data_IF_860193708496
#
_entry.id   IF_860193708496
#
_cell.length_a   1.000
_cell.length_b   1.000
_cell.length_c   1.000
_cell.angle_alpha   90.00
_cell.angle_beta   90.00
_cell.angle_gamma   90.00
#
_symmetry.space_group_name_H-M   'P 1'
#
loop_
_entity.id
_entity.type
_entity.pdbx_description
1 polymer ?
#
# COMPACT_ATOMS: atom_id res chain seq x y z
N UNK A 1 -28.06 46.34 -4.07
CA UNK A 1 -27.50 46.59 -5.24
C UNK A 1 -26.98 45.51 -5.80
N UNK A 2 -27.52 45.40 -7.19
CA UNK A 2 -27.11 44.20 -8.43
C UNK A 2 -26.94 45.20 -9.54
N UNK A 3 -26.06 45.51 -10.40
CA UNK A 3 -26.44 44.35 -11.50
C UNK A 3 -25.36 43.49 -11.99
N UNK A 4 -26.05 42.18 -12.76
CA UNK A 4 -26.45 41.83 -13.96
C UNK A 4 -25.50 42.10 -15.46
N UNK A 5 -24.95 41.22 -16.20
CA UNK A 5 -25.78 40.28 -17.29
C UNK A 5 -24.07 39.19 -17.84
N UNK A 6 -25.20 38.32 -17.83
CA UNK A 6 -25.59 37.30 -19.32
C UNK A 6 -25.00 37.63 -20.49
N UNK A 7 -25.84 36.65 -21.19
CA UNK A 7 -25.30 36.26 -22.87
C UNK A 7 -23.94 35.61 -23.23
N UNK A 8 -23.93 34.77 -24.44
CA UNK A 8 -25.11 33.23 -24.68
C UNK A 8 -24.20 32.52 -25.44
N UNK A 9 -24.68 31.17 -25.66
CA UNK A 9 -24.88 30.25 -26.34
C UNK A 9 -25.86 30.40 -27.67
N UNK A 10 -25.32 29.79 -28.87
CA UNK A 10 -25.44 28.51 -29.36
C UNK A 10 -25.07 28.06 -30.46
N UNK A 11 -25.42 26.81 -30.89
CA UNK A 11 -25.64 26.16 -32.33
C UNK A 11 -25.06 26.26 -33.42
N UNK A 12 -25.00 24.95 -34.50
CA UNK A 12 -25.74 24.19 -35.01
C UNK A 12 -24.67 23.29 -35.94
N UNK A 13 -24.76 22.04 -36.02
CA UNK A 13 -25.77 20.99 -36.60
C UNK A 13 -25.14 20.97 -37.85
N UNK A 14 -24.91 19.61 -38.69
CA UNK A 14 -25.38 18.73 -40.39
C UNK A 14 -24.26 17.55 -40.24
N UNK A 15 -24.97 16.55 -40.25
CA UNK A 15 -25.09 15.84 -41.26
C UNK A 15 -24.17 15.43 -42.32
N UNK A 16 -24.31 14.68 -43.57
CA UNK A 16 -24.30 13.11 -43.34
C UNK A 16 -23.39 12.59 -44.70
N UNK A 17 -23.70 11.50 -45.53
CA UNK A 17 -23.52 10.43 -45.02
C UNK A 17 -22.47 9.10 -46.42
N UNK A 18 -21.96 8.66 -46.55
CA UNK A 18 -21.31 7.96 -47.72
C UNK A 18 -20.94 6.37 -47.27
N UNK A 19 -22.02 5.58 -48.03
CA UNK A 19 -21.96 4.11 -47.50
C UNK A 19 -20.85 3.00 -48.25
N UNK A 20 -20.64 2.44 -47.52
CA UNK A 20 -19.87 1.24 -48.80
C UNK A 20 -20.09 -0.25 -47.54
N UNK A 21 -20.88 -0.86 -48.50
CA UNK A 21 -21.12 -2.54 -48.25
C UNK A 21 -20.48 -3.20 -48.36
N UNK A 22 -19.38 -3.57 -47.53
CA UNK A 22 -18.80 -5.26 -47.95
C UNK A 22 -18.91 -5.94 -47.02
N UNK A 23 -20.35 -7.42 -47.43
CA UNK A 23 -20.55 -8.78 -46.71
C UNK A 23 -19.67 -9.09 -45.82
N UNK A 24 -20.27 -9.55 -44.82
CA UNK A 24 -19.88 -10.52 -43.83
C UNK A 24 -20.16 -11.85 -44.11
N UNK A 25 -18.38 -12.10 -44.16
CA UNK A 25 -17.76 -13.50 -44.33
C UNK A 25 -18.34 -13.99 -42.68
N UNK A 26 -19.17 -14.88 -42.80
CA UNK A 26 -19.58 -15.68 -41.76
C UNK A 26 -18.40 -16.57 -41.25
N UNK A 27 -17.62 -15.91 -40.58
CA UNK A 27 -16.73 -16.93 -39.42
C UNK A 27 -17.17 -17.66 -38.89
N UNK A 28 -17.67 -19.17 -39.00
CA UNK A 28 -18.21 -20.35 -38.00
C UNK A 28 -16.90 -20.39 -37.37
N UNK A 29 -17.35 -19.95 -35.78
CA UNK A 29 -15.73 -20.18 -34.70
C UNK A 29 -16.18 -21.77 -34.62
N UNK A 30 -15.47 -22.04 -35.49
CA UNK A 30 -14.98 -23.94 -35.11
C UNK A 30 -13.62 -23.32 -33.40
N UNK A 31 -14.59 -23.94 -32.38
CA UNK A 31 -13.62 -24.13 -31.12
C UNK A 31 -13.06 -25.06 -31.51
N UNK A 32 -11.58 -25.29 -32.59
CA UNK A 32 -10.80 -26.04 -32.23
C UNK A 32 -9.76 -25.93 -30.92
N UNK A 33 -9.79 -26.82 -29.81
CA UNK A 33 -9.73 -26.66 -28.40
C UNK A 33 -8.14 -26.66 -28.73
N UNK A 34 -7.19 -25.74 -28.74
CA UNK A 34 -5.60 -25.40 -28.70
C UNK A 34 -5.35 -25.65 -27.79
N UNK A 35 -5.21 -27.31 -27.83
CA UNK A 35 -4.42 -27.97 -26.56
C UNK A 35 -2.79 -27.59 -26.22
N UNK A 36 -2.38 -26.11 -26.82
CA UNK A 36 -1.36 -25.84 -26.37
C UNK A 36 -1.51 -23.81 -25.96
N UNK A 37 -3.03 -24.05 -25.77
CA UNK A 37 -3.48 -22.72 -24.46
C UNK A 37 -3.22 -23.38 -23.64
N UNK A 38 -2.16 -23.12 -22.66
CA UNK A 38 -1.36 -22.61 -21.30
C UNK A 38 -1.95 -21.11 -21.13
N UNK A 39 -3.24 -21.63 -20.01
CA UNK A 39 -3.81 -20.52 -19.21
C UNK A 39 -2.26 -19.92 -18.71
N UNK A 40 -2.26 -18.43 -19.15
CA UNK A 40 -0.96 -18.15 -18.62
C UNK A 40 -1.82 -16.91 -17.59
N UNK A 41 -3.04 -17.54 -17.27
CA UNK A 41 -3.79 -16.63 -16.63
C UNK A 41 -3.41 -17.00 -14.67
N UNK A 42 -2.09 -16.21 -15.06
CA UNK A 42 -1.01 -16.16 -13.30
C UNK A 42 -1.12 -17.09 -12.42
N UNK A 43 -0.34 -17.91 -12.24
CA UNK A 43 -0.31 -18.80 -10.98
C UNK A 43 0.19 -18.20 -10.21
N UNK A 44 -1.66 -17.05 -9.49
CA UNK A 44 -1.11 -16.37 -8.29
C UNK A 44 -1.83 -17.20 -7.23
N UNK A 45 -0.78 -17.79 -6.20
CA UNK A 45 -0.87 -19.16 -5.69
C UNK A 45 -2.40 -18.79 -4.80
N UNK A 46 -3.02 -19.87 -4.78
CA UNK A 46 -4.47 -20.09 -4.78
C UNK A 46 -4.99 -18.71 -3.37
N UNK A 47 -6.13 -17.55 -3.58
CA UNK A 47 -6.21 -16.66 -2.83
C UNK A 47 -7.11 -17.41 -1.44
N UNK A 48 -6.26 -17.68 -0.46
CA UNK A 48 -7.68 -18.03 0.47
C UNK A 48 -8.24 -16.39 1.47
N UNK A 49 -9.10 -16.81 1.22
CA UNK A 49 -9.85 -15.63 1.83
C UNK A 49 -10.46 -16.64 2.79
N UNK A 50 -9.96 -16.04 4.09
CA UNK A 50 -9.73 -16.10 5.37
C UNK A 50 -11.38 -15.88 5.81
N UNK A 51 -12.34 -16.46 6.60
CA UNK A 51 -13.37 -16.71 7.36
C UNK A 51 -13.43 -16.09 8.51
N UNK A 52 -14.45 -15.22 9.46
CA UNK A 52 -14.54 -14.85 10.19
C UNK A 52 -14.11 -15.45 11.49
N UNK A 53 -14.90 -16.73 10.87
CA UNK A 53 -15.12 -17.98 11.56
C UNK A 53 -13.41 -18.53 11.92
N UNK A 54 -12.42 -18.55 10.84
CA UNK A 54 -11.22 -19.26 10.37
C UNK A 54 -9.96 -17.90 11.46
N UNK A 55 -10.60 -16.70 11.31
CA UNK A 55 -9.81 -15.46 12.66
C UNK A 55 -10.27 -15.90 13.71
N UNK A 56 -11.53 -16.23 13.93
CA UNK A 56 -11.87 -16.56 15.50
C UNK A 56 -11.00 -17.70 16.25
N UNK A 57 -10.96 -18.63 15.08
CA UNK A 57 -10.31 -19.86 15.34
C UNK A 57 -8.40 -19.82 15.60
N UNK A 58 -8.15 -18.53 15.04
CA UNK A 58 -6.91 -18.67 15.66
C UNK A 58 -6.88 -18.07 17.04
N UNK A 59 -7.64 -17.46 17.61
CA UNK A 59 -7.40 -17.27 19.17
C UNK A 59 -7.53 -18.31 20.31
N UNK A 60 -6.36 -18.37 21.14
CA UNK A 60 -6.52 -19.15 22.19
C UNK A 60 -7.81 -19.19 22.78
N UNK A 61 -8.94 -19.87 22.82
CA UNK A 61 -9.97 -19.75 23.08
C UNK A 61 -10.02 -21.29 24.32
N UNK A 62 -11.16 -21.14 25.29
CA UNK A 62 -11.53 -22.21 26.26
C UNK A 62 -10.55 -23.03 26.53
N UNK A 63 -11.13 -24.15 25.90
CA UNK A 63 -10.16 -26.07 25.92
C UNK A 63 -8.33 -25.92 24.88
N UNK A 64 -8.42 -24.87 24.27
CA UNK A 64 -6.94 -24.51 23.68
C UNK A 64 -6.07 -23.70 24.62
N UNK A 65 -6.90 -23.59 26.17
CA UNK A 65 -5.69 -23.02 27.14
C UNK A 65 -5.40 -24.22 27.70
N UNK A 66 -4.03 -24.32 27.74
CA UNK A 66 -3.84 -25.37 28.32
C UNK A 66 -3.46 -25.28 29.85
N UNK A 67 -3.69 -24.59 30.43
CA UNK A 67 -3.33 -24.24 31.82
C UNK A 67 -4.39 -24.93 32.70
N UNK A 68 -4.00 -25.16 33.66
CA UNK A 68 -5.08 -25.70 34.38
C UNK A 68 -5.66 -24.82 35.32
N UNK A 69 -4.99 -23.81 36.20
CA UNK A 69 -5.50 -22.13 36.46
C UNK A 69 -5.05 -21.17 36.00
N UNK A 70 -5.95 -20.14 35.91
CA UNK A 70 -5.93 -18.94 35.68
C UNK A 70 -6.66 -18.22 36.14
N UNK A 71 -6.20 -16.93 35.65
CA UNK A 71 -6.68 -15.66 36.25
C UNK A 71 -7.73 -14.93 35.72
N UNK A 72 -9.15 -14.35 36.30
CA UNK A 72 -9.98 -14.09 35.42
C UNK A 72 -9.50 -12.02 35.36
N UNK A 73 -9.59 -11.49 34.19
CA UNK A 73 -9.34 -9.85 34.01
C UNK A 73 -11.02 -9.77 34.35
N UNK A 74 -11.52 -8.92 35.33
CA UNK A 74 -12.67 -8.58 35.58
C UNK A 74 -12.94 -7.16 34.76
N UNK A 75 -13.81 -6.46 34.29
CA UNK A 75 -14.49 -5.37 33.48
C UNK A 75 -13.68 -4.26 33.93
N UNK A 76 -13.70 -4.30 35.51
CA UNK A 76 -12.59 -2.96 36.07
C UNK A 76 -11.21 -2.80 35.92
N UNK A 77 -10.35 -4.21 35.12
CA UNK A 77 -9.09 -4.17 34.58
C UNK A 77 -8.60 -4.59 35.68
N UNK A 78 -8.92 -5.11 37.67
CA UNK A 78 -8.50 -5.75 38.04
C UNK A 78 -8.25 -7.26 37.66
N UNK A 79 -7.42 -8.33 38.24
CA UNK A 79 -6.93 -9.47 38.15
C UNK A 79 -7.38 -10.44 39.68
N UNK A 80 -8.40 -11.64 39.03
CA UNK A 80 -9.00 -12.18 40.36
C UNK A 80 -7.85 -13.18 40.90
N UNK A 81 -8.14 -13.74 42.11
CA UNK A 81 -7.03 -14.35 42.76
C UNK A 81 -7.60 -15.74 41.33
N UNK A 82 -6.57 -16.64 41.62
CA UNK A 82 -6.23 -17.75 41.11
C UNK A 82 -7.25 -19.00 40.52
N UNK A 83 -8.33 -18.87 39.81
CA UNK A 83 -9.12 -19.89 39.90
C UNK A 83 -8.81 -21.46 38.38
N UNK A 84 -9.65 -22.29 38.91
CA UNK A 84 -9.42 -23.45 38.09
C UNK A 84 -10.35 -23.31 36.48
N UNK A 85 -9.34 -23.24 35.36
CA UNK A 85 -10.08 -22.73 33.84
C UNK A 85 -11.69 -24.08 34.21
N UNK A 86 -11.50 -25.08 34.38
CA UNK A 86 -12.37 -26.28 34.22
C UNK A 86 -13.70 -25.20 34.67
N UNK A 87 -13.41 -25.17 36.58
CA UNK A 87 -14.76 -23.80 37.17
C UNK A 87 -15.18 -23.11 35.91
N UNK A 88 -14.45 -22.39 35.85
CA UNK A 88 -14.38 -20.93 34.98
C UNK A 88 -15.31 -21.60 33.60
N UNK A 89 -14.79 -22.48 32.82
CA UNK A 89 -15.79 -22.85 31.62
C UNK A 89 -17.31 -23.26 32.00
N UNK A 90 -17.39 -24.20 33.18
CA UNK A 90 -18.50 -24.81 33.63
C UNK A 90 -19.46 -23.42 34.35
N UNK A 91 -19.28 -22.08 34.84
CA UNK A 91 -19.98 -21.05 35.09
C UNK A 91 -20.41 -20.67 33.88
N UNK A 92 -19.85 -20.37 32.45
CA UNK A 92 -20.26 -19.25 31.43
C UNK A 92 -21.24 -20.41 30.58
N UNK A 93 -22.12 -19.43 29.81
CA UNK A 93 -22.57 -19.71 28.69
C UNK A 93 -21.92 -20.13 27.56
N UNK A 94 -21.64 -21.50 27.57
CA UNK A 94 -20.53 -21.86 26.26
C UNK A 94 -21.26 -21.47 24.92
N UNK A 95 -22.87 -21.44 24.91
CA UNK A 95 -22.85 -21.14 23.20
C UNK A 95 -22.63 -19.89 23.34
N UNK A 96 -22.77 -18.83 23.73
CA UNK A 96 -23.06 -17.25 23.81
C UNK A 96 -21.24 -16.50 23.98
N UNK A 97 -20.57 -17.33 25.04
CA UNK A 97 -19.49 -16.85 26.00
C UNK A 97 -18.44 -17.44 25.44
N UNK A 98 -17.07 -17.05 25.47
CA UNK A 98 -16.12 -18.06 25.07
C UNK A 98 -14.44 -17.47 26.32
N UNK A 99 -13.99 -18.03 26.98
CA UNK A 99 -13.01 -17.65 27.89
C UNK A 99 -11.37 -17.58 26.75
N UNK A 100 -11.26 -15.94 26.55
CA UNK A 100 -9.60 -15.64 25.58
C UNK A 100 -8.96 -15.58 26.96
N UNK A 101 -8.01 -15.85 26.38
CA UNK A 101 -6.67 -16.22 26.72
C UNK A 101 -5.96 -14.91 26.14
N UNK A 102 -5.69 -14.12 27.22
CA UNK A 102 -4.86 -12.22 26.72
C UNK A 102 -3.32 -12.09 26.42
N UNK A 103 -2.81 -12.87 27.61
CA UNK A 103 -1.32 -13.21 27.67
C UNK A 103 -0.51 -14.61 26.90
N UNK A 104 0.53 -14.61 26.28
CA UNK A 104 1.43 -15.83 25.69
C UNK A 104 2.27 -15.80 26.88
N UNK A 105 1.91 -17.15 28.74
CA UNK A 105 2.60 -16.33 29.68
C UNK A 105 3.79 -17.56 29.29
N UNK A 106 4.98 -16.99 29.70
CA UNK A 106 6.60 -17.90 29.97
C UNK A 106 6.01 -18.60 31.12
N UNK A 107 7.15 -19.47 31.64
CA UNK A 107 7.35 -21.00 32.37
C UNK A 107 7.75 -20.29 33.55
N UNK A 108 6.37 -21.00 34.24
CA UNK A 108 6.12 -20.41 35.84
C UNK A 108 4.97 -19.09 35.63
N UNK A 109 4.50 -18.34 34.42
CA UNK A 109 3.62 -17.25 34.17
C UNK A 109 1.83 -18.18 34.43
N UNK A 110 1.70 -17.56 34.78
CA UNK A 110 -0.19 -17.63 34.68
C UNK A 110 -1.33 -17.38 34.12
N UNK A 111 -2.00 -17.49 32.88
CA UNK A 111 -2.43 -17.16 32.18
C UNK A 111 -3.48 -16.10 32.39
N UNK A 112 -3.62 -14.93 31.63
CA UNK A 112 -4.83 -13.93 31.95
C UNK A 112 -5.45 -13.86 31.21
N UNK A 113 -6.85 -14.36 31.37
CA UNK A 113 -7.97 -14.99 30.95
C UNK A 113 -9.36 -13.69 31.27
N UNK A 114 -9.85 -13.30 29.73
CA UNK A 114 -11.14 -12.72 29.80
C UNK A 114 -12.41 -13.40 29.30
N UNK A 115 -13.82 -13.32 29.81
CA UNK A 115 -14.89 -13.65 29.34
C UNK A 115 -15.19 -12.58 28.02
N UNK A 116 -15.66 -13.19 26.72
CA UNK A 116 -15.93 -12.11 25.27
C UNK A 116 -17.03 -13.17 25.24
N UNK A 117 -17.83 -12.55 24.18
CA UNK A 117 -18.34 -13.01 22.89
C UNK A 117 -18.26 -12.88 22.06
N UNK A 118 -19.03 -13.52 21.34
CA UNK A 118 -18.59 -13.32 19.72
C UNK A 118 -18.40 -12.25 19.22
N UNK A 119 -19.55 -11.23 19.54
CA UNK A 119 -19.09 -9.74 19.17
C UNK A 119 -18.35 -8.99 19.18
N UNK A 120 -17.47 -9.15 20.69
CA UNK A 120 -16.46 -8.79 21.07
C UNK A 120 -14.87 -9.05 20.54
N UNK A 121 -14.86 -10.35 19.94
CA UNK A 121 -13.76 -11.14 19.20
C UNK A 121 -14.26 -10.62 17.79
N UNK A 122 -14.95 -10.15 17.35
CA UNK A 122 -15.46 -10.18 15.87
C UNK A 122 -15.02 -8.42 15.90
N UNK A 123 -15.08 -7.42 17.09
CA UNK A 123 -15.01 -6.53 17.22
C UNK A 123 -13.42 -6.02 17.31
N UNK A 124 -12.47 -7.43 17.79
CA UNK A 124 -11.13 -6.99 18.16
C UNK A 124 -10.86 -7.40 16.98
N UNK A 125 -10.49 -8.41 16.41
CA UNK A 125 -10.14 -8.71 14.35
C UNK A 125 -10.28 -7.43 13.46
N UNK A 126 -11.51 -7.03 13.80
CA UNK A 126 -11.75 -5.63 12.80
C UNK A 126 -10.80 -4.53 13.37
N UNK A 127 -10.66 -4.30 14.58
CA UNK A 127 -9.30 -3.45 15.37
C UNK A 127 -8.31 -3.59 15.01
N UNK A 128 -7.88 -4.80 14.98
CA UNK A 128 -6.34 -5.31 14.47
C UNK A 128 -6.23 -5.50 13.38
N UNK A 129 -7.19 -5.81 12.05
CA UNK A 129 -6.73 -5.73 10.76
C UNK A 129 -7.21 -3.82 10.62
N UNK A 130 -7.97 -2.79 11.27
CA UNK A 130 -7.70 -1.88 10.57
C UNK A 130 -6.34 -0.95 11.06
N UNK A 131 -5.74 -1.42 12.56
CA UNK A 131 -4.34 -1.30 12.60
C UNK A 131 -3.39 -1.40 11.89
N UNK A 132 -3.60 -2.42 11.19
CA UNK A 132 -2.37 -3.17 10.38
C UNK A 132 -2.74 -2.25 8.60
N UNK A 133 -4.17 -1.93 8.25
CA UNK A 133 -3.90 -1.29 7.22
C UNK A 133 -3.89 0.24 7.50
N UNK A 134 -3.82 0.76 8.72
CA UNK A 134 -3.45 1.84 8.73
C UNK A 134 -1.98 1.68 8.68
N UNK A 135 -0.70 1.14 9.32
CA UNK A 135 0.16 1.01 9.47
C UNK A 135 0.87 0.72 7.86
N UNK A 136 0.35 -0.25 7.30
CA UNK A 136 0.24 -0.42 6.01
C UNK A 136 0.88 1.16 4.58
N UNK A 137 -0.66 1.45 5.18
CA UNK A 137 -0.77 2.87 4.47
C UNK A 137 0.27 3.97 5.06
N UNK A 138 0.68 4.11 6.14
CA UNK A 138 1.46 4.68 6.77
C UNK A 138 2.95 4.51 6.30
N UNK A 139 2.99 2.98 6.47
CA UNK A 139 4.52 2.80 5.49
C UNK A 139 4.39 3.09 3.55
N UNK A 140 3.37 2.69 3.13
CA UNK A 140 3.21 2.92 1.84
C UNK A 140 3.27 4.86 2.16
N UNK A 141 3.05 5.70 2.70
CA UNK A 141 3.18 7.01 2.11
C UNK A 141 4.53 7.53 2.30
N UNK A 142 5.56 6.60 3.75
CA UNK A 142 6.97 7.09 3.77
C UNK A 142 7.67 6.75 3.16
N UNK A 143 7.26 5.96 2.30
CA UNK A 143 8.38 5.17 1.41
C UNK A 143 8.36 6.18 0.43
N UNK A 144 9.89 6.36 -0.51
CA UNK A 144 10.79 7.62 -1.27
C UNK A 144 9.89 7.01 -2.43
N UNK A 145 9.56 7.94 -2.82
CA UNK A 145 9.57 8.07 -4.37
C UNK A 145 10.87 7.98 -5.03
N UNK A 146 10.91 7.05 -6.18
CA UNK A 146 12.23 6.95 -7.07
C UNK A 146 11.96 7.56 -8.17
N UNK A 147 12.68 8.21 -8.66
CA UNK A 147 12.68 8.84 -10.06
C UNK A 147 14.25 8.38 -11.03
N UNK A 148 13.98 7.46 -11.75
CA UNK A 148 15.34 7.08 -12.65
C UNK A 148 15.32 8.17 -13.79
N UNK A 149 16.92 8.95 -13.89
CA UNK A 149 17.03 9.81 -14.52
C UNK A 149 18.12 8.87 -15.67
N UNK A 150 18.29 9.33 -16.94
CA UNK A 150 19.81 8.79 -17.56
C UNK A 150 20.74 9.86 -17.59
N UNK A 151 22.04 9.37 -17.39
CA UNK A 151 22.82 10.77 -17.75
C UNK A 151 22.89 11.46 -19.22
N UNK A 152 22.73 11.08 -20.00
CA UNK A 152 22.31 11.55 -21.51
C UNK A 152 21.06 11.75 -21.59
N UNK A 153 20.09 12.61 -20.63
CA UNK A 153 19.06 13.01 -20.84
C UNK A 153 18.24 13.87 -21.62
N UNK A 154 17.73 13.85 -22.50
CA UNK A 154 17.31 15.43 -23.20
C UNK A 154 16.48 15.94 -22.59
N UNK A 155 16.15 17.42 -22.85
CA UNK A 155 16.09 18.94 -22.27
C UNK A 155 14.57 18.78 -22.14
N UNK A 156 13.66 17.79 -23.02
CA UNK A 156 11.97 17.67 -22.95
C UNK A 156 11.75 16.93 -21.29
N UNK A 157 12.55 15.35 -21.57
CA UNK A 157 12.42 14.52 -20.83
C UNK A 157 12.76 14.98 -19.03
N UNK A 158 14.04 15.62 -19.18
CA UNK A 158 14.86 16.24 -18.11
C UNK A 158 13.13 17.27 -17.29
N UNK A 159 12.89 17.97 -18.54
CA UNK A 159 11.53 19.19 -17.64
C UNK A 159 10.28 17.96 -17.19
N UNK A 160 9.72 17.14 -17.96
CA UNK A 160 8.91 16.27 -17.51
C UNK A 160 9.04 15.71 -15.81
N UNK A 161 10.14 14.66 -15.89
CA UNK A 161 10.86 14.45 -14.76
C UNK A 161 10.80 15.67 -13.39
N UNK A 162 11.53 16.91 -13.91
CA UNK A 162 11.27 17.77 -13.11
C UNK A 162 10.31 18.28 -12.14
N UNK A 163 9.17 18.43 -13.30
CA UNK A 163 7.56 18.41 -12.91
C UNK A 163 7.31 17.62 -12.07
N UNK A 164 7.41 15.95 -12.43
CA UNK A 164 7.30 15.05 -11.45
C UNK A 164 7.54 14.96 -10.02
N UNK A 165 9.10 15.44 -10.25
CA UNK A 165 9.63 15.55 -8.80
C UNK A 165 8.99 17.08 -8.35
N UNK A 166 8.62 17.86 -8.53
CA UNK A 166 8.19 19.08 -8.08
C UNK A 166 6.56 18.42 -7.09
N UNK A 167 5.70 17.63 -7.96
CA UNK A 167 4.33 17.25 -7.91
C UNK A 167 4.73 16.44 -6.33
N UNK A 168 5.50 15.68 -6.32
CA UNK A 168 5.82 14.68 -4.89
C UNK A 168 6.09 15.39 -4.07
N UNK A 169 6.97 16.44 -4.12
CA UNK A 169 7.33 17.27 -3.36
C UNK A 169 6.13 17.62 -2.62
N UNK A 170 4.90 18.71 -2.82
CA UNK A 170 4.04 19.11 -2.91
C UNK A 170 3.54 18.58 -2.06
N UNK A 171 3.25 17.07 -2.20
CA UNK A 171 2.73 16.22 -1.74
C UNK A 171 3.35 15.51 -0.42
N UNK A 172 4.47 16.16 -0.01
CA UNK A 172 5.27 16.03 1.20
C UNK A 172 6.01 14.50 1.20
N UNK A 173 6.33 13.97 0.03
CA UNK A 173 6.93 12.85 0.03
C UNK A 173 8.14 13.10 -0.38
N UNK A 174 9.27 12.04 0.25
CA UNK A 174 11.10 11.87 -0.28
C UNK A 174 10.71 11.69 -1.81
N UNK A 175 11.46 12.15 -2.20
CA UNK A 175 11.93 12.03 -3.56
C UNK A 175 13.31 11.62 -3.50
N UNK A 176 13.64 10.17 -4.46
CA UNK A 176 14.90 9.75 -4.61
C UNK A 176 15.12 9.83 -6.28
N UNK A 177 16.44 10.74 -6.70
CA UNK A 177 16.56 10.80 -7.83
C UNK A 177 17.60 9.37 -8.11
N UNK A 178 17.63 8.57 -8.94
CA UNK A 178 18.52 7.74 -9.66
C UNK A 178 19.19 7.91 -10.55
N UNK A 179 20.75 8.60 -10.78
CA UNK A 179 21.24 8.79 -12.30
C UNK A 179 21.95 7.73 -13.15
N UNK A 180 21.11 7.18 -13.77
CA UNK A 180 22.53 5.93 -14.27
C UNK A 180 22.35 5.77 -15.28
N UNK A 181 23.54 4.83 -16.58
CA UNK A 181 23.43 5.05 -17.57
C UNK A 181 22.11 3.89 -18.25
N UNK A 182 21.90 4.35 -19.04
CA UNK A 182 20.96 2.93 -19.99
C UNK A 182 21.65 1.95 -21.03
N UNK A 183 21.41 0.77 -20.82
CA UNK A 183 22.81 -0.02 -21.52
C UNK A 183 22.76 -0.04 -22.93
N UNK A 184 21.59 0.31 -23.63
CA UNK A 184 21.59 0.62 -24.95
C UNK A 184 21.59 2.28 -25.32
N UNK A 185 22.01 2.73 -25.12
CA UNK A 185 22.04 4.62 -25.14
C UNK A 185 23.12 5.06 -25.09
N UNK A 186 23.37 6.40 -25.70
CA UNK A 186 24.36 7.16 -25.54
C UNK A 186 24.99 7.33 -24.29
N UNK A 187 26.36 7.06 -23.92
CA UNK A 187 26.84 7.57 -22.83
C UNK A 187 27.21 8.66 -22.57
N UNK A 188 26.58 9.65 -21.79
CA UNK A 188 27.47 10.93 -21.15
C UNK A 188 28.67 11.31 -21.24
N UNK A 189 28.80 12.77 -21.97
CA UNK A 189 30.59 12.95 -21.31
C UNK A 189 30.44 13.28 -19.99
N UNK A 190 31.57 13.69 -19.76
CA UNK A 190 31.91 14.07 -17.98
C UNK A 190 31.25 15.44 -17.46
N UNK A 191 31.38 15.85 -18.73
CA UNK A 191 30.88 17.88 -18.68
C UNK A 191 29.23 17.83 -19.12
N UNK A 192 28.89 16.78 -19.93
CA UNK A 192 27.73 16.86 -19.94
C UNK A 192 26.54 16.41 -18.81
N UNK A 193 27.62 15.69 -17.63
CA UNK A 193 26.93 14.75 -16.78
C UNK A 193 27.10 15.95 -15.50
N UNK A 194 28.19 17.17 -15.12
CA UNK A 194 28.39 17.60 -14.57
C UNK A 194 27.01 18.79 -14.20
N UNK A 195 26.77 19.21 -15.91
CA UNK A 195 25.94 20.10 -16.24
C UNK A 195 24.19 19.73 -16.12
N UNK A 196 23.98 17.97 -15.86
CA UNK A 196 22.70 17.69 -15.50
C UNK A 196 22.42 18.06 -14.29
N UNK A 197 24.30 17.33 -13.20
CA UNK A 197 24.15 17.57 -11.50
C UNK A 197 23.60 19.23 -11.11
N UNK A 198 24.36 20.12 -12.00
CA UNK A 198 23.78 21.66 -11.83
C UNK A 198 22.46 21.87 -11.74
N UNK A 199 21.63 21.65 -13.38
CA UNK A 199 20.59 21.80 -13.65
C UNK A 199 19.29 21.09 -12.32
N UNK A 200 20.02 19.95 -12.06
CA UNK A 200 18.86 19.22 -11.16
C UNK A 200 18.94 19.85 -9.86
N UNK A 201 20.20 20.15 -9.47
CA UNK A 201 20.42 21.03 -8.21
C UNK A 201 19.70 22.58 -8.07
N UNK A 202 19.66 23.25 -9.32
CA UNK A 202 19.14 24.65 -9.45
C UNK A 202 17.34 24.73 -9.02
N UNK A 203 16.61 23.43 -10.10
CA UNK A 203 15.73 22.81 -9.76
C UNK A 203 14.96 22.62 -8.36
N UNK A 204 15.94 21.79 -7.84
CA UNK A 204 15.56 21.08 -6.42
C UNK A 204 14.96 22.64 -6.05
N UNK A 205 16.57 23.25 -5.39
CA UNK A 205 16.11 24.76 -5.18
C UNK A 205 14.79 25.53 -5.58
N UNK A 206 14.91 25.39 -6.41
CA UNK A 206 13.53 26.81 -7.24
C UNK A 206 12.20 25.90 -6.78
N UNK A 207 12.34 24.53 -6.16
CA UNK A 207 10.89 23.54 -5.63
C UNK A 207 11.05 24.29 -4.34
N UNK A 208 12.00 24.88 -3.51
CA UNK A 208 11.88 24.74 -2.34
C UNK A 208 12.32 23.72 -1.59
N UNK A 209 13.39 22.34 -2.37
CA UNK A 209 13.59 21.75 -1.23
C UNK A 209 15.00 21.51 -0.95
N UNK A 210 16.00 20.17 -0.59
CA UNK A 210 16.88 20.38 0.00
C UNK A 210 17.28 18.77 -0.13
N UNK A 211 18.65 18.54 -0.29
CA UNK A 211 19.55 17.33 -0.35
C UNK A 211 18.85 17.29 0.96
N UNK A 212 18.89 16.32 1.15
CA UNK A 212 18.96 15.41 2.93
C UNK A 212 20.18 14.55 3.51
N UNK A 213 20.99 13.48 2.57
CA UNK A 213 21.95 13.10 2.34
C UNK A 213 22.71 13.76 1.30
N UNK A 214 23.93 13.78 1.47
CA UNK A 214 25.34 14.20 0.36
C UNK A 214 24.77 12.74 -0.74
N UNK A 215 25.36 13.43 -2.02
CA UNK A 215 24.75 12.16 -2.94
C UNK A 215 25.81 11.17 -2.66
N UNK A 216 24.70 10.22 -2.83
CA UNK A 216 25.47 9.22 -2.92
C UNK A 216 25.92 8.44 -4.25
N UNK A 217 27.32 7.38 -4.60
CA UNK A 217 27.90 6.95 -5.73
C UNK A 217 28.62 8.11 -6.77
N UNK A 218 28.89 8.05 -7.84
CA UNK A 218 29.95 8.47 -8.41
C UNK A 218 29.11 8.94 -9.74
N UNK A 219 29.38 10.08 -10.55
CA UNK A 219 29.41 10.69 -11.84
C UNK A 219 29.79 9.52 -12.74
N UNK A 220 29.13 9.06 -14.01
CA UNK A 220 29.17 8.37 -14.96
C UNK A 220 28.62 6.89 -14.50
N UNK A 221 28.53 6.68 -13.48
CA UNK A 221 28.07 5.09 -12.82
C UNK A 221 26.59 5.63 -12.39
N UNK A 222 26.38 5.25 -11.41
CA UNK A 222 25.25 5.38 -10.60
C UNK A 222 25.19 6.47 -9.25
N UNK A 223 24.47 7.35 -9.31
CA UNK A 223 24.58 8.12 -8.45
C UNK A 223 22.70 8.71 -7.59
N UNK A 224 22.70 8.53 -6.38
CA UNK A 224 21.44 9.23 -5.85
C UNK A 224 21.44 10.19 -5.00
N UNK A 225 20.00 10.58 -5.51
CA UNK A 225 19.76 11.93 -4.60
C UNK A 225 18.88 12.01 -4.03
N UNK A 226 19.03 12.64 -3.02
CA UNK A 226 17.89 12.59 -1.63
C UNK A 226 16.93 13.67 -1.75
N UNK A 227 16.07 13.94 -1.84
CA UNK A 227 15.62 14.87 -2.20
C UNK A 227 14.29 15.18 -0.81
N UNK A 228 14.13 16.36 -0.13
CA UNK A 228 12.67 17.08 0.86
C UNK A 228 12.40 18.18 0.64
N UNK A 229 11.38 18.53 0.49
CA UNK A 229 11.21 20.09 0.88
C UNK A 229 11.01 20.20 2.39
N UNK A 230 12.14 21.54 2.05
CA UNK A 230 12.43 22.66 3.59
C UNK A 230 11.50 22.54 4.30
N UNK A 231 11.54 21.84 5.33
CA UNK A 231 10.18 22.28 6.51
C UNK A 231 9.23 21.73 6.70
N UNK A 232 9.35 20.21 5.75
CA UNK A 232 8.47 19.16 6.05
C UNK A 232 9.30 18.07 6.80
#
# INVERSE_FOLDING_TARGET
MRPSLLFGRPLLRALAPVQRCHLPLQRYFVATPSRLAVDQRRVAGKIEIKTIDDKIAAFTLNEKIQSPKVQLKGPDGKLSEPQSLYKLLDSIDRSTQYVLQMNKPAEGDMPIVQIVTRADLIQRINRQEDLLKNQKRLEKEKRPKQLELNWAISANDLQLKMKQMQEFLKKGKKVELLLANKRHQRKASHAEAEALLKTVREKIEEAGAAEIVPMEGAILRQALLTVKMRGS
#
